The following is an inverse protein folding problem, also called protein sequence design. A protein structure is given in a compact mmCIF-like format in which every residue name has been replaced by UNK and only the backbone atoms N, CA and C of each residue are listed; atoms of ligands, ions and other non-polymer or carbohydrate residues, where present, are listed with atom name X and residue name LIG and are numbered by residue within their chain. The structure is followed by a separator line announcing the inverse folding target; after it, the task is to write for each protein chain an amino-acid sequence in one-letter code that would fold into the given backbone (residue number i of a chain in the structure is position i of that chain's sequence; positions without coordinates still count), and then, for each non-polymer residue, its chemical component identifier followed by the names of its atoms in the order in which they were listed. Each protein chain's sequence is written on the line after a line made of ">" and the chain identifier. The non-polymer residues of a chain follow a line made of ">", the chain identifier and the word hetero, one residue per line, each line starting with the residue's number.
data_IF_766069668316
#
_entry.id   IF_766069668316
#
_cell.length_a   1.000
_cell.length_b   1.000
_cell.length_c   1.000
_cell.angle_alpha   90.00
_cell.angle_beta   90.00
_cell.angle_gamma   90.00
#
_symmetry.space_group_name_H-M   'P 1'
#
loop_
_entity.id
_entity.type
_entity.pdbx_description
1 polymer ?
#
# COMPACT_ATOMS: atom_id res chain seq x y z
N UNK A 1 -27.74 -18.42 -8.14
CA UNK A 1 -26.95 -16.87 -8.17
C UNK A 1 -26.42 -16.03 -9.16
N UNK A 2 -26.23 -14.93 -9.50
CA UNK A 2 -25.42 -14.40 -10.31
C UNK A 2 -23.80 -14.60 -9.82
N UNK A 3 -22.63 -14.37 -11.01
CA UNK A 3 -21.36 -14.42 -10.14
C UNK A 3 -21.39 -13.12 -10.02
N UNK A 4 -20.70 -12.69 -8.63
CA UNK A 4 -19.71 -11.65 -8.14
C UNK A 4 -19.36 -11.00 -8.30
N UNK A 5 -18.86 -10.02 -9.06
CA UNK A 5 -17.69 -8.95 -9.47
C UNK A 5 -16.89 -8.78 -8.22
N UNK A 6 -15.70 -8.51 -8.14
CA UNK A 6 -14.78 -8.61 -7.03
C UNK A 6 -13.54 -7.44 -7.63
N UNK A 7 -13.80 -6.77 -6.65
CA UNK A 7 -12.10 -5.40 -6.73
C UNK A 7 -10.98 -6.01 -5.69
N UNK A 8 -9.89 -6.37 -6.28
CA UNK A 8 -8.85 -6.56 -5.82
C UNK A 8 -7.52 -5.76 -5.33
N UNK A 9 -7.81 -4.95 -4.16
CA UNK A 9 -6.47 -4.12 -3.80
C UNK A 9 -5.35 -5.22 -3.50
N UNK A 10 -4.53 -5.05 -4.01
CA UNK A 10 -3.36 -6.59 -4.21
C UNK A 10 -2.28 -6.15 -3.29
N UNK A 11 -2.03 -5.04 -2.32
CA UNK A 11 -1.15 -4.46 -1.62
C UNK A 11 -0.38 -5.09 -1.44
N UNK A 12 1.25 -4.67 -0.38
CA UNK A 12 2.19 -5.10 -0.88
C UNK A 12 1.89 -5.32 1.29
N UNK A 13 1.35 -4.70 2.12
CA UNK A 13 0.99 -5.02 2.87
C UNK A 13 -0.23 -5.66 3.44
N UNK A 14 -1.13 -5.00 3.26
CA UNK A 14 -1.94 -5.94 3.17
C UNK A 14 -3.15 -6.35 1.64
N UNK A 15 -3.92 -7.35 1.33
CA UNK A 15 -5.05 -7.63 0.71
C UNK A 15 -6.46 -6.98 0.80
N UNK A 16 -6.82 -6.49 0.23
CA UNK A 16 -8.46 -5.69 0.32
C UNK A 16 -9.13 -6.24 -0.50
N UNK A 17 -10.29 -7.19 -0.68
CA UNK A 17 -11.48 -7.60 -1.17
C UNK A 17 -12.52 -6.78 -1.33
N UNK A 18 -13.18 -6.01 -2.15
CA UNK A 18 -14.69 -5.35 -2.31
C UNK A 18 -15.14 -6.24 -3.00
N UNK A 19 -16.81 -6.32 -2.82
CA UNK A 19 -18.07 -7.53 -3.79
C UNK A 19 -18.57 -6.23 -4.43
N UNK A 20 -19.10 -6.62 -5.33
CA UNK A 20 -20.06 -5.21 -5.80
C UNK A 20 -21.28 -5.61 -5.27
N UNK A 21 -21.80 -4.09 -4.08
CA UNK A 21 -23.19 -4.75 -3.57
C UNK A 21 -22.98 -5.03 -2.07
N UNK A 22 -22.20 -5.49 -1.54
CA UNK A 22 -21.24 -6.03 -0.44
C UNK A 22 -20.58 -4.85 0.48
N UNK A 23 -19.79 -4.15 0.16
CA UNK A 23 -18.76 -3.37 0.26
C UNK A 23 -17.31 -3.67 0.33
N UNK A 24 -16.86 -3.90 0.88
CA UNK A 24 -15.22 -4.46 1.70
C UNK A 24 -15.77 -5.66 2.36
N UNK A 25 -14.97 -6.36 1.78
CA UNK A 25 -15.53 -8.48 2.86
C UNK A 25 -14.43 -8.92 3.28
N UNK A 26 -13.40 -8.31 3.01
CA UNK A 26 -11.83 -8.78 3.49
C UNK A 26 -10.77 -7.78 3.46
N UNK A 27 -10.13 -8.09 4.65
CA UNK A 27 -9.01 -6.79 4.89
C UNK A 27 -7.69 -7.70 5.70
N UNK A 28 -6.40 -8.36 4.81
CA UNK A 28 -5.84 -9.61 5.44
C UNK A 28 -4.56 -9.03 4.86
N UNK A 29 -3.19 -8.62 6.39
CA UNK A 29 -1.89 -9.27 5.87
C UNK A 29 -1.89 -9.70 4.63
N UNK A 30 -1.15 -9.60 3.69
CA UNK A 30 0.00 -10.09 2.46
C UNK A 30 0.82 -10.89 3.16
N UNK A 31 0.73 -12.12 3.90
CA UNK A 31 1.57 -12.98 4.37
C UNK A 31 1.21 -14.05 4.56
N UNK A 32 2.02 -15.34 4.39
CA UNK A 32 1.86 -16.82 4.05
C UNK A 32 2.92 -17.36 4.72
N UNK A 33 2.55 -17.84 5.77
CA UNK A 33 3.36 -19.17 6.74
C UNK A 33 3.02 -20.56 6.06
N UNK A 34 4.62 -20.56 5.52
CA UNK A 34 4.91 -22.28 5.15
C UNK A 34 5.87 -23.12 5.96
N UNK A 35 4.95 -24.12 5.58
CA UNK A 35 6.11 -25.69 6.22
C UNK A 35 7.59 -25.43 5.12
N UNK A 36 8.73 -25.32 5.22
CA UNK A 36 10.18 -25.40 4.09
C UNK A 36 10.45 -26.42 4.20
N UNK A 37 10.31 -27.65 5.18
CA UNK A 37 10.18 -28.56 4.90
C UNK A 37 9.52 -29.83 3.75
N UNK A 38 8.47 -29.66 4.06
CA UNK A 38 7.36 -30.17 3.10
C UNK A 38 6.26 -29.36 2.17
N UNK A 39 6.84 -27.94 2.05
CA UNK A 39 6.23 -26.66 1.51
C UNK A 39 4.48 -26.56 1.65
N UNK A 40 4.29 -27.30 2.85
CA UNK A 40 2.87 -27.22 3.02
C UNK A 40 2.10 -25.82 3.60
N UNK A 41 1.71 -25.19 3.18
CA UNK A 41 1.08 -23.37 3.46
C UNK A 41 0.38 -24.39 4.81
N UNK A 42 0.39 -23.34 6.09
CA UNK A 42 0.04 -23.38 7.24
C UNK A 42 -0.58 -22.51 7.56
N UNK A 43 -1.10 -21.18 7.17
CA UNK A 43 -1.39 -19.94 7.41
C UNK A 43 -1.39 -19.20 6.70
N UNK A 44 -2.31 -18.15 6.38
CA UNK A 44 -2.48 -17.33 5.58
C UNK A 44 -3.37 -15.77 5.81
N UNK A 45 -2.42 -14.76 5.41
CA UNK A 45 -3.29 -13.29 6.45
C UNK A 45 -3.10 -13.02 7.80
N UNK A 46 -4.17 -12.99 8.59
CA UNK A 46 -4.16 -12.38 9.91
C UNK A 46 -3.27 -13.93 10.52
N UNK A 47 -3.61 -14.93 10.61
CA UNK A 47 -3.15 -15.89 11.68
C UNK A 47 -1.50 -16.21 11.33
N UNK A 48 -0.97 -16.26 9.59
CA UNK A 48 -0.08 -15.80 9.36
C UNK A 48 1.14 -14.84 9.97
N UNK A 49 0.42 -13.65 10.16
CA UNK A 49 0.86 -12.20 10.24
C UNK A 49 1.30 -12.73 11.64
N UNK A 50 0.90 -13.41 12.74
CA UNK A 50 0.94 -13.40 14.39
C UNK A 50 1.85 -14.33 14.19
N UNK A 51 2.76 -15.39 13.23
CA UNK A 51 3.79 -16.18 13.27
C UNK A 51 4.85 -15.47 12.83
N UNK A 52 4.51 -14.40 11.98
CA UNK A 52 6.12 -13.20 11.70
C UNK A 52 6.85 -13.02 12.70
N UNK A 53 8.22 -13.28 12.65
CA UNK A 53 9.13 -13.12 13.32
C UNK A 53 9.34 -14.27 14.72
N UNK A 54 8.17 -15.30 15.03
CA UNK A 54 8.32 -15.70 16.15
C UNK A 54 8.37 -17.41 15.88
N UNK A 55 8.48 -17.68 14.69
CA UNK A 55 8.18 -19.06 14.00
C UNK A 55 9.93 -19.97 14.24
N UNK A 56 9.99 -21.31 14.47
CA UNK A 56 10.87 -22.40 14.57
C UNK A 56 11.20 -22.61 13.03
N UNK A 57 12.48 -22.85 12.76
CA UNK A 57 13.38 -22.95 11.43
C UNK A 57 12.66 -23.45 10.60
N UNK A 58 11.91 -24.63 10.98
CA UNK A 58 11.15 -24.91 9.52
C UNK A 58 10.12 -24.54 9.32
N UNK A 59 9.80 -23.12 9.90
CA UNK A 59 8.59 -22.70 9.28
C UNK A 59 8.86 -21.12 8.90
N UNK A 60 8.56 -20.48 8.04
CA UNK A 60 9.01 -19.59 7.54
C UNK A 60 7.53 -18.58 6.94
N UNK A 61 7.40 -17.23 7.70
CA UNK A 61 6.01 -16.34 7.20
C UNK A 61 7.01 -15.49 5.91
N UNK A 62 6.28 -15.52 5.20
CA UNK A 62 6.67 -14.98 3.81
C UNK A 62 5.66 -14.06 3.63
N UNK A 63 6.18 -12.72 3.12
CA UNK A 63 5.43 -11.52 2.63
C UNK A 63 5.80 -12.11 0.77
N UNK A 64 4.49 -12.41 0.09
CA UNK A 64 4.53 -12.75 -1.27
C UNK A 64 4.89 -11.48 -2.28
N UNK A 65 4.86 -10.40 -1.51
CA UNK A 65 4.47 -9.05 -2.53
C UNK A 65 5.53 -7.95 -1.56
N UNK A 66 6.20 -7.49 -2.88
CA UNK A 66 6.90 -6.83 -2.71
C UNK A 66 7.27 -5.40 -3.47
N UNK A 67 7.75 -4.62 -2.58
CA UNK A 67 7.72 -3.33 -3.85
C UNK A 67 6.17 -3.17 -4.82
N UNK A 68 5.15 -3.40 -4.49
CA UNK A 68 4.04 -3.48 -5.61
C UNK A 68 4.19 -4.45 -6.33
N UNK A 69 4.95 -5.61 -6.23
CA UNK A 69 4.87 -6.06 -7.11
C UNK A 69 4.82 -7.85 -6.91
N UNK A 70 4.43 -9.13 -7.98
CA UNK A 70 5.11 -10.41 -7.08
C UNK A 70 5.99 -11.00 -6.92
N UNK A 71 6.67 -10.69 -5.69
CA UNK A 71 8.05 -11.40 -5.67
C UNK A 71 8.05 -13.03 -5.08
N UNK A 72 7.12 -13.56 -4.89
CA UNK A 72 6.85 -15.55 -5.10
C UNK A 72 5.43 -15.72 -5.68
N UNK A 73 5.26 -16.15 -6.58
CA UNK A 73 4.34 -16.29 -8.03
C UNK A 73 3.23 -17.30 -7.05
N UNK A 74 3.65 -18.29 -6.69
CA UNK A 74 3.40 -19.50 -6.28
C UNK A 74 2.75 -19.22 -5.03
N UNK A 75 3.29 -18.48 -4.04
CA UNK A 75 2.40 -18.19 -2.65
C UNK A 75 1.88 -16.85 -3.08
N UNK A 76 1.69 -15.89 -3.81
CA UNK A 76 1.30 -14.94 -4.24
C UNK A 76 -0.53 -15.87 -4.90
N UNK A 77 -0.21 -16.85 -5.73
CA UNK A 77 -1.66 -17.46 -5.84
C UNK A 77 -2.54 -18.30 -4.99
N UNK A 78 -1.42 -18.68 -3.98
CA UNK A 78 -1.84 -19.83 -2.84
C UNK A 78 -2.81 -18.62 -1.89
N UNK A 79 -2.37 -17.44 -1.49
CA UNK A 79 -2.71 -16.39 -0.91
C UNK A 79 -4.03 -16.13 -1.53
N UNK A 80 -4.33 -15.49 -2.96
CA UNK A 80 -5.40 -15.25 -3.34
C UNK A 80 -6.41 -16.11 -3.29
N UNK A 81 -6.07 -16.97 -3.71
CA UNK A 81 -7.12 -18.49 -3.98
C UNK A 81 -8.03 -18.88 -2.67
N UNK A 82 -6.67 -18.45 -1.43
CA UNK A 82 -7.53 -18.83 -0.34
C UNK A 82 -8.07 -17.88 0.35
N UNK A 83 -7.86 -15.78 0.37
CA UNK A 83 -8.73 -15.25 0.10
C UNK A 83 -9.97 -14.88 -0.61
N UNK A 84 -10.16 -15.28 -2.29
CA UNK A 84 -11.39 -15.97 -2.65
C UNK A 84 -12.64 -16.87 -2.07
N UNK A 85 -11.70 -18.17 -1.93
CA UNK A 85 -12.38 -19.19 -1.01
C UNK A 85 -13.24 -18.82 0.07
N UNK A 86 -12.39 -18.03 0.87
CA UNK A 86 -12.79 -17.31 2.61
C UNK A 86 -14.25 -16.27 1.89
N UNK A 87 -14.18 -15.51 0.65
CA UNK A 87 -14.88 -14.98 0.64
C UNK A 87 -15.94 -15.77 -0.06
N UNK A 88 -16.39 -16.85 -0.36
CA UNK A 88 -17.61 -17.60 -0.88
C UNK A 88 -17.95 -17.29 -2.74
N UNK A 89 -16.87 -16.12 -3.47
CA UNK A 89 -17.34 -15.38 -4.38
C UNK A 89 -17.60 -16.43 -5.53
N UNK A 90 -17.14 -17.93 -5.37
CA UNK A 90 -17.15 -18.31 -6.27
C UNK A 90 -17.82 -19.83 -6.20
N UNK A 91 -18.98 -20.56 -6.64
CA UNK A 91 -19.53 -20.92 -6.67
C UNK A 91 -19.91 -22.62 -8.05
N UNK A 92 -19.60 -23.50 -7.56
CA UNK A 92 -20.29 -24.86 -9.12
C UNK A 92 -20.27 -23.88 -10.25
N UNK A 93 -21.32 -23.21 -10.65
CA UNK A 93 -22.19 -22.61 -11.44
C UNK A 93 -21.88 -21.03 -12.39
N UNK A 94 -20.97 -20.28 -10.82
CA UNK A 94 -20.69 -19.02 -11.38
C UNK A 94 -18.48 -18.52 -11.25
N UNK A 95 -18.45 -17.82 -12.44
CA UNK A 95 -16.93 -17.47 -12.21
C UNK A 95 -17.06 -16.10 -11.83
N UNK A 96 -16.29 -15.36 -11.40
CA UNK A 96 -16.50 -14.26 -11.08
C UNK A 96 -15.32 -13.19 -11.99
N UNK A 97 -16.05 -12.15 -12.09
CA UNK A 97 -14.69 -11.07 -12.70
C UNK A 97 -14.13 -10.52 -11.36
N UNK A 98 -12.86 -10.29 -12.09
CA UNK A 98 -11.84 -9.39 -10.65
C UNK A 98 -11.49 -8.46 -11.84
N UNK A 99 -11.69 -6.98 -10.87
CA UNK A 99 -10.51 -6.03 -11.04
C UNK A 99 -9.59 -6.10 -10.09
N UNK A 100 -8.47 -6.07 -10.48
CA UNK A 100 -7.03 -5.75 -9.45
C UNK A 100 -6.30 -4.69 -9.49
N UNK A 101 -5.83 -3.74 -8.70
CA UNK A 101 -5.32 -3.02 -9.05
C UNK A 101 -3.50 -3.00 -8.86
N UNK A 102 -3.02 -2.54 -9.63
CA UNK A 102 -1.23 -2.56 -9.77
C UNK A 102 -0.70 -1.09 -9.83
N UNK A 103 0.61 -1.13 -9.25
CA UNK A 103 1.40 0.30 -9.33
C UNK A 103 1.74 1.03 -11.12
N UNK A 104 2.10 2.40 -10.86
CA UNK A 104 1.66 2.68 -12.76
C UNK A 104 2.97 2.20 -13.07
N UNK A 105 4.33 2.22 -12.48
CA UNK A 105 5.69 1.68 -12.90
C UNK A 105 6.30 0.49 -13.17
N UNK A 106 5.17 -0.88 -13.09
CA UNK A 106 5.20 -1.95 -13.30
C UNK A 106 5.80 -2.60 -14.71
N UNK A 107 6.49 -3.62 -14.71
CA UNK A 107 7.00 -4.24 -16.24
C UNK A 107 5.79 -5.00 -17.01
N UNK A 108 5.62 -4.81 -17.76
CA UNK A 108 4.72 -6.16 -18.68
C UNK A 108 4.57 -7.46 -18.17
N UNK A 109 5.90 -7.67 -17.89
CA UNK A 109 5.87 -9.06 -17.09
C UNK A 109 5.31 -8.97 -15.38
N UNK A 110 5.12 -7.96 -14.53
CA UNK A 110 5.18 -8.21 -13.43
C UNK A 110 3.32 -7.90 -13.59
N UNK A 111 2.87 -7.22 -14.83
CA UNK A 111 1.50 -6.82 -14.91
C UNK A 111 1.07 -8.33 -15.42
N UNK A 112 1.32 -8.90 -16.34
CA UNK A 112 1.30 -10.42 -16.48
C UNK A 112 1.03 -11.41 -15.52
N UNK A 113 1.91 -11.52 -14.75
CA UNK A 113 2.03 -12.53 -13.14
C UNK A 113 1.13 -12.08 -12.56
N UNK A 114 0.31 -10.72 -12.03
CA UNK A 114 -0.59 -10.04 -11.25
C UNK A 114 -1.87 -10.81 -12.10
N UNK A 115 -2.08 -10.82 -13.49
CA UNK A 115 -2.87 -11.22 -14.23
C UNK A 115 -3.55 -12.45 -14.23
N UNK A 116 -2.10 -13.30 -14.29
CA UNK A 116 -2.11 -14.77 -14.42
C UNK A 116 -2.82 -14.68 -12.87
N UNK A 117 -2.13 -14.77 -11.64
CA UNK A 117 -2.27 -15.63 -10.43
C UNK A 117 -3.43 -14.86 -9.99
N UNK A 118 -4.67 -14.08 -10.58
CA UNK A 118 -5.83 -13.66 -10.53
C UNK A 118 -6.74 -15.04 -11.71
N UNK A 119 -6.28 -14.40 -12.22
CA UNK A 119 -7.27 -15.73 -13.48
C UNK A 119 -6.87 -17.56 -12.75
N UNK A 120 -6.15 -17.83 -12.34
CA UNK A 120 -5.72 -19.15 -11.55
C UNK A 120 -6.73 -19.53 -10.25
N UNK A 121 -7.12 -18.12 -9.58
CA UNK A 121 -8.26 -18.36 -8.93
C UNK A 121 -9.74 -18.91 -9.53
N UNK A 122 -9.69 -19.07 -10.70
CA UNK A 122 -10.67 -19.32 -11.74
C UNK A 122 -11.47 -18.06 -11.95
N UNK A 123 -11.25 -16.92 -12.17
CA UNK A 123 -12.05 -15.95 -12.24
C UNK A 123 -12.91 -16.08 -14.19
N UNK A 124 -13.88 -15.47 -14.37
CA UNK A 124 -14.03 -15.39 -15.73
C UNK A 124 -13.29 -14.06 -16.44
N UNK A 125 -13.10 -13.22 -15.97
CA UNK A 125 -12.28 -12.44 -16.42
C UNK A 125 -11.52 -11.72 -15.73
N UNK A 126 -10.92 -10.71 -16.30
CA UNK A 126 -9.81 -10.32 -15.13
C UNK A 126 -9.55 -8.95 -15.58
N UNK A 127 -9.36 -7.78 -14.99
CA UNK A 127 -9.33 -6.63 -14.93
C UNK A 127 -7.92 -5.87 -14.28
N UNK A 128 -7.27 -5.27 -14.90
CA UNK A 128 -6.06 -4.68 -14.10
C UNK A 128 -6.01 -2.66 -14.50
N UNK A 129 -6.07 -2.03 -13.44
CA UNK A 129 -6.23 -0.55 -13.21
C UNK A 129 -5.04 0.00 -12.41
N UNK A 130 -4.49 1.06 -12.52
CA UNK A 130 -3.48 1.48 -11.97
C UNK A 130 -3.58 1.89 -10.74
N UNK A 131 -2.75 1.56 -9.28
CA UNK A 131 -3.36 2.41 -8.28
C UNK A 131 -3.68 3.50 -8.10
N UNK A 132 -3.30 4.43 -8.47
CA UNK A 132 -3.47 6.17 -7.96
C UNK A 132 -4.94 6.29 -9.11
N UNK A 133 -5.28 5.69 -9.92
CA UNK A 133 -6.29 6.08 -10.64
C UNK A 133 -7.56 5.77 -9.87
N UNK A 134 -7.49 4.43 -9.30
CA UNK A 134 -8.17 3.88 -8.41
C UNK A 134 -8.58 4.45 -7.29
N UNK A 135 -7.54 5.01 -6.93
CA UNK A 135 -7.42 5.41 -4.94
C UNK A 135 -8.39 6.95 -5.35
N UNK A 136 -7.89 8.18 -6.55
CA UNK A 136 -8.81 8.98 -6.61
C UNK A 136 -10.13 8.79 -6.71
N UNK A 137 -10.15 7.53 -7.49
CA UNK A 137 -11.93 7.39 -7.86
C UNK A 137 -12.91 7.39 -6.12
N UNK A 138 -11.60 6.36 -5.92
CA UNK A 138 -12.18 5.50 -4.55
C UNK A 138 -12.13 6.69 -2.65
N UNK A 139 -11.13 7.95 -3.13
CA UNK A 139 -11.18 8.96 -2.71
C UNK A 139 -12.43 9.90 -2.61
N UNK A 140 -13.25 9.83 -4.07
CA UNK A 140 -14.60 10.67 -4.53
C UNK A 140 -14.17 11.88 -5.04
N UNK A 141 -13.24 11.70 -5.49
CA UNK A 141 -12.43 12.68 -6.52
C UNK A 141 -13.53 12.16 -8.25
N UNK A 142 -13.48 13.55 -8.94
CA UNK A 142 -14.13 13.35 -10.16
C UNK A 142 -13.59 14.27 -11.03
N UNK A 143 -12.84 12.52 -11.73
CA UNK A 143 -11.22 12.71 -12.69
C UNK A 143 -12.01 12.66 -14.25
N UNK A 144 -13.53 12.82 -14.28
CA UNK A 144 -14.07 12.68 -15.90
C UNK A 144 -14.04 14.32 -16.23
N UNK A 145 -13.84 15.14 -15.66
CA UNK A 145 -14.25 16.60 -15.84
C UNK A 145 -12.47 17.01 -16.54
N UNK A 146 -12.47 18.07 -17.18
CA UNK A 146 -11.42 18.41 -18.21
C UNK A 146 -10.65 19.49 -16.70
N UNK A 147 -10.03 19.12 -15.56
CA UNK A 147 -9.74 19.64 -14.77
C UNK A 147 -8.56 18.81 -13.78
N UNK A 148 -7.68 19.17 -13.09
CA UNK A 148 -7.17 18.83 -12.36
C UNK A 148 -7.34 17.86 -11.45
N UNK A 149 -6.90 16.64 -10.88
CA UNK A 149 -7.21 15.96 -9.79
C UNK A 149 -5.72 15.05 -9.25
N UNK A 150 -4.81 15.97 -8.39
CA UNK A 150 -3.71 14.86 -7.33
C UNK A 150 -3.98 13.97 -6.81
N UNK A 151 -2.90 13.01 -6.51
CA UNK A 151 -3.53 12.06 -5.57
C UNK A 151 -2.07 11.61 -4.92
N UNK A 152 -1.75 11.32 -4.01
CA UNK A 152 -0.53 10.61 -3.14
C UNK A 152 -1.11 9.35 -2.78
N UNK A 153 -0.62 7.91 -3.06
CA UNK A 153 -1.19 7.06 -2.50
C UNK A 153 0.23 6.25 -2.12
N UNK A 154 0.54 6.46 -0.67
CA UNK A 154 1.27 5.50 -0.14
C UNK A 154 0.89 4.67 0.61
N UNK A 155 1.46 3.81 0.14
CA UNK A 155 1.27 1.75 0.40
C UNK A 155 2.23 1.46 1.46
N UNK A 156 2.28 0.12 1.39
CA UNK A 156 3.25 -0.67 2.58
C UNK A 156 4.65 -0.98 1.43
N UNK A 157 4.63 -0.88 0.22
CA UNK A 157 5.64 -0.74 -0.90
C UNK A 157 5.89 0.54 -1.25
N UNK A 158 5.06 0.95 -1.94
CA UNK A 158 5.14 1.85 -3.16
C UNK A 158 4.73 3.24 -2.58
N UNK A 159 5.24 4.44 -2.97
CA UNK A 159 4.10 5.43 -3.23
C UNK A 159 3.73 5.67 -4.52
N UNK A 160 2.74 5.77 -5.12
CA UNK A 160 2.09 6.42 -6.25
C UNK A 160 1.74 7.70 -6.28
N UNK A 161 1.98 8.50 -7.14
CA UNK A 161 1.67 9.82 -7.39
C UNK A 161 1.08 10.23 -8.56
N UNK A 162 0.24 10.92 -9.12
CA UNK A 162 -0.58 11.18 -10.37
C UNK A 162 -1.26 12.36 -10.65
N UNK A 163 -1.54 12.82 -11.61
CA UNK A 163 -2.09 13.78 -11.66
C UNK A 163 -3.05 13.33 -12.76
N UNK A 164 -4.57 13.62 -12.56
CA UNK A 164 -5.33 12.94 -13.52
C UNK A 164 -6.45 13.96 -14.00
N UNK A 165 -6.95 14.17 -15.03
CA UNK A 165 -7.90 14.72 -15.50
C UNK A 165 -8.56 13.38 -16.73
N UNK A 166 -9.72 13.98 -17.59
CA UNK A 166 -11.07 13.43 -18.20
C UNK A 166 -10.44 11.55 -18.45
N UNK A 167 -10.72 10.83 -17.16
CA UNK A 167 -10.62 9.96 -17.18
C UNK A 167 -9.08 8.92 -16.84
N UNK A 168 -8.36 10.00 -17.57
CA UNK A 168 -6.73 9.12 -17.72
C UNK A 168 -6.10 10.23 -17.03
N UNK A 169 -4.51 9.03 -16.78
CA UNK A 169 -2.96 10.25 -16.33
C UNK A 169 -2.79 10.67 -17.07
N UNK A 170 -2.40 12.07 -16.67
CA UNK A 170 -1.67 13.01 -17.47
C UNK A 170 -0.24 13.27 -17.03
N UNK A 171 0.21 12.71 -15.68
CA UNK A 171 1.60 12.34 -15.46
C UNK A 171 1.94 11.66 -14.42
N UNK A 172 2.97 10.58 -14.03
CA UNK A 172 2.26 10.31 -12.56
C UNK A 172 4.10 9.63 -12.33
N UNK A 173 4.24 9.27 -11.32
CA UNK A 173 5.65 8.59 -10.56
C UNK A 173 5.35 7.44 -9.97
N UNK A 174 5.45 6.38 -10.04
CA UNK A 174 5.86 5.35 -8.95
C UNK A 174 7.38 5.60 -8.47
N UNK A 175 7.43 4.92 -6.86
CA UNK A 175 8.56 5.02 -6.28
C UNK A 175 8.71 4.21 -4.99
N UNK A 176 9.83 3.36 -4.87
CA UNK A 176 9.61 1.92 -3.73
C UNK A 176 9.66 2.87 -2.37
N UNK A 177 9.56 3.52 -2.23
CA UNK A 177 9.78 4.17 -0.90
C UNK A 177 8.03 4.73 0.11
N UNK A 178 7.99 3.51 0.83
CA UNK A 178 6.76 3.89 1.47
C UNK A 178 6.87 2.68 2.87
N UNK A 179 5.42 2.35 3.45
CA UNK A 179 5.35 2.05 4.68
C UNK A 179 6.49 1.10 5.42
N UNK A 180 6.95 0.08 4.60
CA UNK A 180 7.81 -0.83 4.79
C UNK A 180 9.04 -0.59 4.41
N UNK A 181 9.86 0.78 3.98
CA UNK A 181 11.14 0.71 3.64
C UNK A 181 11.01 2.06 5.35
N UNK A 182 10.23 2.97 5.39
CA UNK A 182 9.90 4.12 6.70
C UNK A 182 10.39 2.73 7.75
N UNK A 183 9.56 1.44 8.10
CA UNK A 183 9.95 1.12 9.18
C UNK A 183 11.31 -0.13 9.08
N UNK A 184 11.99 -0.12 8.06
CA UNK A 184 13.49 -0.44 7.79
C UNK A 184 14.62 0.80 8.35
N UNK A 185 14.00 2.03 8.06
CA UNK A 185 14.56 3.09 8.32
C UNK A 185 14.75 3.17 9.92
N UNK A 186 14.01 3.18 10.53
CA UNK A 186 13.54 3.17 11.82
C UNK A 186 14.67 2.09 12.46
N UNK A 187 14.61 0.91 11.72
CA UNK A 187 14.97 -0.50 12.50
C UNK A 187 16.63 0.22 12.65
N UNK A 188 17.42 0.58 11.34
CA UNK A 188 18.51 1.16 10.98
C UNK A 188 19.01 1.89 12.28
N UNK A 189 18.30 2.75 11.93
CA UNK A 189 18.48 4.30 13.00
C UNK A 189 18.72 3.45 14.80
N UNK A 190 17.92 2.96 15.17
CA UNK A 190 17.81 2.29 16.04
C UNK A 190 18.77 1.30 16.34
N UNK A 191 19.59 0.50 15.10
CA UNK A 191 20.54 -0.26 15.46
C UNK A 191 22.14 0.43 15.35
N UNK A 192 22.09 1.70 14.43
CA UNK A 192 23.28 2.28 14.30
C UNK A 192 23.45 2.71 15.85
N UNK A 193 22.32 4.10 16.15
CA UNK A 193 22.77 4.54 17.15
C UNK A 193 22.99 3.87 18.63
N UNK A 194 21.90 3.13 19.13
CA UNK A 194 22.06 2.51 19.71
C UNK A 194 22.38 0.96 19.83
N UNK A 195 22.64 0.31 19.13
CA UNK A 195 23.45 -1.69 19.07
C UNK A 195 22.15 -2.19 19.20
N UNK A 196 20.71 -1.47 18.91
CA UNK A 196 19.63 -2.95 19.28
C UNK A 196 19.31 -2.81 18.07
N UNK A 197 18.82 -3.96 18.17
CA UNK A 197 18.18 -4.71 16.85
C UNK A 197 16.61 -5.33 17.89
N UNK A 198 15.63 -4.61 16.58
CA UNK A 198 14.51 -4.82 17.39
C UNK A 198 13.35 -5.14 15.53
N UNK A 199 12.19 -5.76 15.96
CA UNK A 199 11.37 -6.17 14.57
C UNK A 199 10.69 -5.02 14.06
N UNK A 200 10.72 -5.84 12.99
CA UNK A 200 9.82 -4.92 11.74
C UNK A 200 8.53 -4.95 12.53
N UNK A 201 7.91 -5.54 13.48
CA UNK A 201 6.44 -5.25 14.00
C UNK A 201 6.78 -4.31 14.92
N UNK A 202 7.58 -3.98 15.55
CA UNK A 202 8.13 -2.93 17.01
C UNK A 202 8.45 -1.50 15.93
N UNK A 203 8.94 -1.17 14.62
CA UNK A 203 9.41 -0.31 14.25
C UNK A 203 8.12 0.27 13.53
N UNK A 204 6.87 -0.97 12.96
CA UNK A 204 5.77 -0.56 12.53
C UNK A 204 4.97 0.20 13.61
N UNK A 205 5.27 -0.41 14.84
CA UNK A 205 4.52 -0.06 15.94
C UNK A 205 4.84 1.97 16.58
N UNK A 206 6.25 1.68 16.29
CA UNK A 206 6.72 2.97 16.92
C UNK A 206 6.31 3.98 15.17
N UNK A 207 6.45 3.49 14.14
CA UNK A 207 6.06 4.62 12.85
C UNK A 207 4.77 4.83 13.21
N UNK A 208 3.52 3.86 13.19
CA UNK A 208 2.05 4.23 13.73
C UNK A 208 1.66 5.20 15.08
N UNK A 209 2.60 4.86 15.94
CA UNK A 209 2.01 5.58 16.93
C UNK A 209 2.50 6.50 18.19
N UNK A 210 4.32 6.45 16.95
CA UNK A 210 4.84 7.35 17.61
C UNK A 210 5.60 8.63 17.14
N UNK A 211 6.21 8.26 15.53
CA UNK A 211 6.70 8.82 14.86
C UNK A 211 5.97 10.37 14.47
N UNK A 212 6.23 11.20 13.98
CA UNK A 212 6.30 12.92 14.10
C UNK A 212 6.89 13.29 12.73
N UNK A 213 6.83 13.29 11.66
CA UNK A 213 8.33 14.07 10.57
C UNK A 213 8.00 15.86 10.49
N UNK A 214 6.71 16.06 11.08
CA UNK A 214 7.18 17.40 10.67
C UNK A 214 7.36 18.59 12.16
N UNK A 215 6.53 18.28 12.97
CA UNK A 215 6.72 19.30 14.48
C UNK A 215 7.01 18.48 15.68
N UNK A 216 7.82 17.32 15.78
CA UNK A 216 8.15 16.87 16.97
C UNK A 216 8.09 17.18 18.29
N UNK A 217 7.34 16.64 19.35
CA UNK A 217 7.49 16.85 20.60
C UNK A 217 8.30 16.59 21.06
N UNK A 218 9.54 17.41 21.57
CA UNK A 218 11.03 17.38 22.19
C UNK A 218 10.82 16.54 23.43
N UNK A 219 9.83 16.50 24.12
CA UNK A 219 9.58 16.19 25.11
C UNK A 219 8.91 14.45 25.60
N UNK A 220 8.05 14.34 24.34
CA UNK A 220 8.23 12.86 24.27
C UNK A 220 8.66 11.94 23.95
N UNK A 221 9.33 10.56 24.98
CA UNK A 221 9.92 9.88 25.18
C UNK A 221 9.19 8.20 24.67
N UNK A 222 9.72 7.20 23.95
CA UNK A 222 8.68 6.16 24.06
C UNK A 222 10.17 5.00 24.46
N UNK A 223 10.05 3.89 25.02
CA UNK A 223 10.51 2.85 25.36
C UNK A 223 10.74 2.01 24.45
N UNK A 224 11.46 1.77 24.17
CA UNK A 224 12.17 0.74 23.02
C UNK A 224 12.55 -0.85 23.20
N UNK A 225 12.51 -2.18 23.39
CA UNK A 225 12.75 -3.13 23.90
C UNK A 225 13.36 -4.19 22.51
N UNK A 226 14.69 -4.49 22.70
CA UNK A 226 15.33 -5.35 21.62
C UNK A 226 16.49 -5.97 22.49
N UNK A 227 17.40 -6.37 21.25
CA UNK A 227 18.34 -7.66 21.37
C UNK A 227 19.79 -6.57 21.33
N UNK A 228 20.78 -6.35 22.26
CA UNK A 228 21.76 -5.75 22.37
C UNK A 228 22.65 -6.24 21.61
N UNK A 229 23.28 -5.58 20.44
CA UNK A 229 24.39 -6.12 19.71
C UNK A 229 25.90 -6.89 20.11
N UNK A 230 25.90 -6.29 21.25
CA UNK A 230 27.11 -6.33 22.08
C UNK A 230 27.26 -7.38 22.50
N UNK A 231 26.13 -7.56 23.55
CA UNK A 231 26.22 -8.22 24.88
C UNK A 231 24.93 -9.71 24.38
N UNK A 232 24.27 -9.67 23.57
CA UNK A 232 23.29 -10.62 22.75
C UNK A 232 22.22 -10.23 23.75
N UNK A 233 22.05 -9.71 25.02
CA UNK A 233 20.71 -10.00 26.07
C UNK A 233 19.69 -8.88 25.55
N UNK A 234 18.68 -8.78 25.95
CA UNK A 234 17.68 -7.89 25.45
C UNK A 234 18.06 -6.85 26.35
N UNK A 235 17.29 -5.71 26.25
CA UNK A 235 18.11 -4.10 26.25
C UNK A 235 16.73 -3.41 25.91
N UNK A 236 16.63 -2.26 26.76
CA UNK A 236 15.53 -1.06 26.75
C UNK A 236 16.64 -0.06 26.38
N UNK A 237 16.24 0.87 25.76
CA UNK A 237 16.41 1.99 25.10
C UNK A 237 15.22 3.40 25.19
N UNK A 238 15.54 4.46 25.38
CA UNK A 238 14.79 5.60 25.17
C UNK A 238 14.64 6.16 24.27
N UNK A 239 14.10 6.93 23.15
CA UNK A 239 13.79 7.21 21.69
C UNK A 239 13.12 8.46 21.99
N UNK A 240 13.78 9.26 21.60
CA UNK A 240 12.54 10.84 21.02
C UNK A 240 11.77 10.97 19.95
N UNK A 241 10.75 11.83 19.80
CA UNK A 241 9.98 12.07 18.49
C UNK A 241 11.21 12.55 17.70
N UNK A 242 12.35 13.52 17.64
CA UNK A 242 13.28 14.10 16.81
C UNK A 242 13.97 13.07 16.20
N UNK A 243 14.30 11.95 16.77
CA UNK A 243 14.85 11.05 16.25
C UNK A 243 14.42 9.87 15.60
N UNK A 244 12.76 9.61 15.63
CA UNK A 244 12.34 9.11 14.63
C UNK A 244 11.99 10.35 13.43
N UNK A 245 11.76 11.36 13.51
CA UNK A 245 11.98 12.35 12.39
C UNK A 245 13.19 12.14 11.55
N UNK A 246 14.42 12.18 12.31
CA UNK A 246 15.85 11.98 11.88
C UNK A 246 16.11 10.74 11.05
N UNK A 247 15.78 9.57 11.35
CA UNK A 247 15.09 8.47 11.01
C UNK A 247 14.58 8.23 9.70
N UNK A 248 13.70 8.67 9.64
CA UNK A 248 12.67 9.14 7.92
C UNK A 248 12.94 10.13 7.21
N UNK A 249 13.92 10.91 7.39
CA UNK A 249 13.71 12.09 7.19
C UNK A 249 14.25 11.76 5.17
N UNK A 250 15.71 10.98 4.72
CA UNK A 250 15.98 10.22 4.05
C UNK A 250 14.83 10.47 3.22
N UNK A 251 13.79 9.11 3.44
CA UNK A 251 12.70 8.94 2.58
C UNK A 251 11.54 9.41 2.54
N UNK A 252 11.51 10.21 3.04
CA UNK A 252 10.23 11.23 3.42
C UNK A 252 10.75 12.57 2.44
N UNK A 253 12.05 12.91 2.31
CA UNK A 253 12.55 14.11 1.10
C UNK A 253 12.33 13.27 0.00
N UNK A 254 12.49 12.16 -0.18
CA UNK A 254 12.77 11.50 -1.76
C UNK A 254 11.29 11.43 -2.25
N UNK A 255 10.19 11.07 -0.73
CA UNK A 255 9.06 10.69 -1.76
C UNK A 255 8.14 12.45 -1.75
N UNK A 256 9.06 13.63 -1.54
CA UNK A 256 8.51 15.21 -1.73
C UNK A 256 8.79 15.36 -2.44
N UNK A 257 9.97 14.80 -3.69
CA UNK A 257 10.97 15.21 -4.73
C UNK A 257 10.32 14.38 -5.72
N UNK A 258 9.86 13.13 -5.81
CA UNK A 258 9.11 12.15 -6.46
C UNK A 258 7.79 13.53 -7.07
N UNK A 259 7.19 13.67 -5.99
CA UNK A 259 6.12 14.61 -6.00
C UNK A 259 5.67 15.75 -6.72
N UNK A 260 7.20 16.52 -6.64
CA UNK A 260 7.52 17.91 -6.95
C UNK A 260 7.56 17.88 -8.39
N UNK A 261 8.50 16.48 -8.84
CA UNK A 261 8.70 15.99 -9.91
C UNK A 261 7.44 15.99 -11.23
N UNK A 262 6.44 15.57 -10.53
CA UNK A 262 5.30 15.03 -11.21
C UNK A 262 4.36 16.17 -11.14
N UNK A 263 4.35 17.69 -10.19
CA UNK A 263 4.25 18.80 -10.28
C UNK A 263 4.46 19.47 -11.64
N UNK A 264 5.89 19.51 -11.65
CA UNK A 264 6.69 19.85 -12.79
C UNK A 264 6.66 19.85 -14.09
N UNK A 265 5.78 18.15 -14.05
CA UNK A 265 5.93 17.46 -15.51
C UNK A 265 4.73 17.95 -16.39
N UNK A 266 3.34 18.65 -15.34
CA UNK A 266 2.13 19.26 -15.39
C UNK A 266 2.09 20.06 -16.47
N UNK A 267 1.07 20.20 -17.03
CA UNK A 267 0.37 21.22 -18.14
C UNK A 267 0.35 22.08 -17.50
N UNK A 268 0.53 23.92 -17.50
CA UNK A 268 0.49 24.59 -17.04
C UNK A 268 -0.96 25.23 -16.37
N UNK A 269 -2.17 24.89 -17.10
CA UNK A 269 -3.01 25.39 -16.48
C UNK A 269 -3.65 23.62 -15.24
N UNK A 270 -3.44 22.98 -15.79
CA UNK A 270 -3.46 21.24 -14.91
C UNK A 270 -3.10 22.30 -13.34
N UNK A 271 -1.79 22.44 -13.67
CA UNK A 271 -0.71 22.96 -12.25
C UNK A 271 -1.57 23.81 -11.30
N UNK A 272 -2.16 24.90 -12.38
CA UNK A 272 -3.00 25.60 -11.91
C UNK A 272 -4.55 25.72 -10.87
N UNK A 273 -4.87 24.42 -11.08
CA UNK A 273 -5.90 23.75 -11.00
C UNK A 273 -5.51 23.03 -9.60
N UNK A 274 -4.20 22.91 -9.40
CA UNK A 274 -4.18 22.01 -8.17
C UNK A 274 -3.95 22.65 -7.34
N UNK A 275 -3.22 24.03 -7.67
CA UNK A 275 -3.29 25.04 -6.20
C UNK A 275 -4.22 25.52 -5.65
N UNK A 276 -5.48 25.39 -6.07
CA UNK A 276 -6.85 25.52 -5.92
C UNK A 276 -7.22 24.29 -5.15
N UNK A 277 -7.21 23.55 -5.78
CA UNK A 277 -8.11 21.50 -5.34
C UNK A 277 -7.10 21.05 -4.33
N UNK A 278 -5.97 21.28 -4.24
CA UNK A 278 -5.10 20.72 -3.62
C UNK A 278 -4.70 19.19 -3.98
N UNK A 279 -3.79 18.49 -2.97
CA UNK A 279 -3.32 16.82 -3.05
C UNK A 279 -4.18 16.12 -2.14
N UNK A 280 -4.64 15.39 -2.64
CA UNK A 280 -5.76 14.40 -1.88
C UNK A 280 -4.29 13.06 -1.44
N UNK A 281 -4.17 12.82 -0.53
CA UNK A 281 -3.21 11.81 -0.06
C UNK A 281 -4.24 10.74 0.45
N UNK A 282 -3.98 9.42 0.13
CA UNK A 282 -4.14 7.83 0.28
C UNK A 282 -3.58 6.97 0.57
N UNK A 283 -3.65 5.70 1.12
CA UNK A 283 -3.03 4.57 1.51
C UNK A 283 -2.69 4.98 3.03
N UNK A 284 -1.96 3.93 3.36
CA UNK A 284 -1.26 3.83 5.13
C UNK A 284 -0.63 4.93 5.90
N UNK A 285 0.45 4.89 4.41
CA UNK A 285 1.23 6.25 4.48
C UNK A 285 0.80 7.68 4.90
N UNK A 286 -0.47 7.62 4.51
CA UNK A 286 -0.70 8.81 4.51
C UNK A 286 -1.06 9.46 6.16
N UNK A 287 -1.40 8.64 6.80
CA UNK A 287 -1.45 8.58 8.31
C UNK A 287 -0.19 9.20 9.45
N UNK A 288 0.87 8.93 8.47
CA UNK A 288 2.20 9.03 9.31
C UNK A 288 2.01 10.92 9.79
N UNK A 289 2.00 10.86 10.64
CA UNK A 289 1.78 12.12 11.71
C UNK A 289 2.86 13.25 11.14
N UNK A 290 2.45 14.22 11.04
CA UNK A 290 3.11 15.60 10.47
C UNK A 290 3.47 15.57 8.88
N UNK A 291 3.08 14.32 8.25
CA UNK A 291 3.64 14.49 6.61
C UNK A 291 2.83 15.04 5.71
N UNK A 292 1.41 15.29 6.07
CA UNK A 292 0.39 15.86 5.07
C UNK A 292 1.03 17.48 5.33
N UNK A 293 0.85 18.03 6.99
CA UNK A 293 1.63 19.19 6.81
C UNK A 293 3.15 19.76 6.16
N UNK A 294 3.60 18.14 6.18
CA UNK A 294 5.40 18.64 5.77
C UNK A 294 5.03 18.95 4.20
N UNK A 295 4.39 18.25 3.49
CA UNK A 295 4.08 18.48 2.24
C UNK A 295 3.18 19.47 1.33
N UNK A 296 2.39 20.19 2.65
CA UNK A 296 1.41 21.24 2.04
C UNK A 296 2.87 22.49 2.25
N UNK A 297 3.93 22.52 3.37
CA UNK A 297 4.72 23.55 3.29
C UNK A 297 5.64 23.50 2.21
N UNK A 298 6.11 22.38 2.07
CA UNK A 298 7.18 22.22 1.09
C UNK A 298 6.60 22.69 -0.51
N UNK A 299 5.25 22.01 -0.86
CA UNK A 299 4.79 21.92 -2.25
C UNK A 299 4.55 23.86 -2.38
N UNK A 300 3.79 24.43 -0.94
CA UNK A 300 2.72 25.49 -1.21
C UNK A 300 1.75 25.25 -2.02
N UNK A 301 0.84 23.86 -1.58
CA UNK A 301 0.05 23.28 -2.07
C UNK A 301 -1.23 23.04 -1.03
N UNK A 302 -2.36 23.22 -0.90
CA UNK A 302 -3.01 22.59 -0.07
C UNK A 302 -2.91 20.88 -0.49
N UNK A 303 -2.86 19.89 0.95
CA UNK A 303 -2.81 18.98 1.14
C UNK A 303 -3.59 18.33 2.26
N UNK A 304 -5.01 17.14 1.92
CA UNK A 304 -5.50 16.67 2.56
C UNK A 304 -5.57 15.06 2.47
N UNK A 305 -5.73 14.73 3.72
CA UNK A 305 -6.29 13.10 3.75
C UNK A 305 -7.33 12.81 3.45
N UNK A 306 -7.30 11.85 2.44
CA UNK A 306 -8.72 11.01 2.19
C UNK A 306 -9.69 10.91 3.54
N UNK A 307 -11.07 10.49 3.49
CA UNK A 307 -11.79 10.26 4.57
C UNK A 307 -11.41 8.72 5.29
N UNK A 308 -11.24 7.86 3.90
CA UNK A 308 -10.70 6.31 4.54
C UNK A 308 -9.69 6.18 3.91
N UNK A 309 -8.08 6.75 4.17
CA UNK A 309 -7.03 6.40 3.07
C UNK A 309 -7.24 4.98 3.05
N UNK A 310 -6.75 3.82 4.38
CA UNK A 310 -7.00 2.89 3.76
C UNK A 310 -7.07 2.04 3.11
N UNK A 311 -8.55 2.52 2.47
CA UNK A 311 -9.80 1.67 1.72
C UNK A 311 -9.83 2.42 0.23
N UNK A 312 -9.28 3.52 0.18
CA UNK A 312 -9.60 4.16 -0.82
C UNK A 312 -9.58 3.57 -2.20
N UNK A 313 -8.35 2.58 -2.97
CA UNK A 313 -8.45 1.87 -3.47
C UNK A 313 -9.62 0.52 -3.72
N UNK A 314 -9.65 -0.36 -2.80
CA UNK A 314 -10.21 -1.12 -2.57
C UNK A 314 -12.21 -0.44 -2.72
N UNK A 315 -12.46 0.68 -2.59
CA UNK A 315 -13.69 1.30 -2.18
C UNK A 315 -13.85 1.90 -4.45
N UNK A 316 -12.72 2.17 -4.31
CA UNK A 316 -12.62 2.70 -6.27
C UNK A 316 -12.57 1.52 -6.78
N UNK A 317 -12.27 0.05 -6.79
CA UNK A 317 -12.47 -1.18 -7.32
C UNK A 317 -13.84 -1.12 -7.60
N UNK A 318 -14.86 -0.82 -6.38
CA UNK A 318 -16.50 -0.86 -6.44
C UNK A 318 -17.14 -0.15 -7.43
N UNK A 319 -16.37 0.87 -7.15
CA UNK A 319 -17.16 2.03 -8.24
C UNK A 319 -16.85 1.69 -9.62
N UNK A 320 -15.49 1.36 -10.03
CA UNK A 320 -15.19 1.04 -11.50
C UNK A 320 -16.04 -0.29 -11.97
N UNK A 321 -16.12 -1.38 -10.98
CA UNK A 321 -17.13 -2.20 -11.44
C UNK A 321 -18.46 -2.01 -11.28
N UNK A 322 -19.07 -1.18 -10.93
CA UNK A 322 -20.34 -0.67 -11.19
C UNK A 322 -20.82 -0.35 -12.53
N UNK A 323 -19.38 0.29 -13.13
CA UNK A 323 -19.01 0.96 -14.19
C UNK A 323 -18.39 -0.06 -15.35
N UNK A 324 -18.79 -0.99 -15.85
CA UNK A 324 -17.84 -1.98 -16.14
C UNK A 324 -17.33 -1.56 -18.17
N UNK A 325 -18.49 -0.68 -18.37
CA UNK A 325 -18.56 -0.47 -19.98
C UNK A 325 -17.20 0.86 -20.09
N UNK A 326 -16.47 1.77 -18.97
CA UNK A 326 -14.85 2.07 -18.70
C UNK A 326 -13.83 1.00 -18.75
N UNK A 327 -13.87 -0.17 -17.94
CA UNK A 327 -13.15 -1.16 -17.77
C UNK A 327 -12.81 -1.76 -19.01
N UNK A 328 -13.76 -1.69 -20.26
CA UNK A 328 -14.06 -2.71 -21.44
C UNK A 328 -13.31 -1.92 -22.49
N UNK A 329 -13.38 -0.63 -21.88
CA UNK A 329 -12.95 0.41 -23.36
C UNK A 329 -11.18 0.68 -23.22
N UNK A 330 -10.96 0.82 -21.80
CA UNK A 330 -9.51 0.69 -21.04
C UNK A 330 -8.75 -0.49 -21.43
N UNK A 331 -9.23 -1.63 -21.50
CA UNK A 331 -8.42 -2.62 -21.55
C UNK A 331 -8.94 -3.47 -23.28
N UNK A 332 -9.23 -2.81 -24.02
CA UNK A 332 -8.96 -3.22 -25.44
C UNK A 332 -8.41 -2.52 -26.33
#
# INVERSE_FOLDING_TARGET
>A
MLAKDIGIDLGTANVLIYIKGEGIVLNEPSIVAIDTENKKVIAVGKEASEMFGRTPEHVKAIKPMKDGVIADFEVTEIMLNTFIRKIKARTLFTRPRILICCPTNITPVEKNAIKEAAERTGARKVYIEEEPKVAAIGAGMDISKPSANMVIDIGGGTTDIAILSMNDMVTSASVRIAGNLLDQDIIKYIKDKYKLLIGEKTAEDIKINFANVYNPDEKLELEVRGRNLITGLPHTVTITQDETKEALDESINKIIKATTNVLEQAPPELSADIVDRGIVMTGGGALLTGLTDLIKEQLNVPTLIADSPLTCVAEGTGVLLNNIKLLEEDNS
#
